data_IF_668455975607
#
_entry.id   IF_668455975607
#
_cell.length_a   1.000
_cell.length_b   1.000
_cell.length_c   1.000
_cell.angle_alpha   90.00
_cell.angle_beta   90.00
_cell.angle_gamma   90.00
#
_symmetry.space_group_name_H-M   'P 1'
#
loop_
_entity.id
_entity.type
_entity.pdbx_description
1 polymer ?
#
# COMPACT_ATOMS: atom_id res chain seq x y z
N UNK A 1 10.60 8.97 -1.51
CA UNK A 1 11.72 10.34 -1.48
C UNK A 1 10.90 11.61 -1.16
N UNK A 2 10.05 12.19 -2.06
CA UNK A 2 9.35 13.38 -1.66
C UNK A 2 8.97 13.42 -0.64
N UNK A 3 8.36 12.77 0.62
CA UNK A 3 8.32 12.97 2.12
C UNK A 3 9.64 13.43 2.58
N UNK A 4 10.81 12.86 2.49
CA UNK A 4 11.91 13.85 2.65
C UNK A 4 12.01 15.44 2.75
N UNK A 5 11.95 15.91 1.15
CA UNK A 5 12.13 16.81 0.58
C UNK A 5 11.11 17.63 1.76
N UNK A 6 9.58 17.60 1.64
CA UNK A 6 8.53 17.79 2.49
C UNK A 6 8.56 17.87 3.95
N UNK A 7 9.59 17.12 4.76
CA UNK A 7 10.00 17.08 6.26
C UNK A 7 10.53 18.23 6.34
N UNK A 8 11.46 18.25 5.40
CA UNK A 8 13.12 19.48 5.33
C UNK A 8 12.20 21.10 4.49
N UNK A 9 11.05 21.32 4.13
CA UNK A 9 10.54 22.42 3.97
C UNK A 9 9.55 22.15 5.17
N UNK A 10 8.75 21.38 5.80
CA UNK A 10 8.14 21.54 7.28
C UNK A 10 8.90 22.45 8.32
N UNK A 11 10.10 21.71 8.29
CA UNK A 11 10.92 22.23 9.70
C UNK A 11 11.77 23.61 9.36
N UNK A 12 11.26 23.98 7.72
CA UNK A 12 11.81 25.53 7.74
C UNK A 12 10.41 26.13 7.84
N UNK A 13 9.42 25.89 7.97
CA UNK A 13 8.04 26.24 7.71
C UNK A 13 7.66 26.95 6.44
N UNK A 14 7.89 26.16 5.47
CA UNK A 14 8.14 26.20 3.84
C UNK A 14 6.86 25.91 3.44
N UNK A 15 5.40 26.59 3.20
CA UNK A 15 3.96 25.74 2.91
C UNK A 15 4.44 24.56 1.74
N UNK A 16 3.84 23.88 1.61
CA UNK A 16 4.24 22.66 0.17
C UNK A 16 3.19 21.59 0.55
N UNK A 17 2.93 21.00 -1.06
CA UNK A 17 2.19 19.75 -1.15
C UNK A 17 2.71 18.93 -1.82
N UNK A 18 2.32 17.84 -1.85
CA UNK A 18 2.90 16.42 -2.29
C UNK A 18 1.62 16.43 -3.72
N UNK A 19 2.16 16.58 -4.83
CA UNK A 19 1.43 16.19 -6.03
C UNK A 19 1.60 14.82 -6.12
N UNK A 20 0.28 13.75 -6.83
CA UNK A 20 0.77 12.81 -7.47
C UNK A 20 0.29 11.50 -6.28
N UNK A 21 -0.45 10.38 -7.19
CA UNK A 21 -0.69 9.71 -6.10
C UNK A 21 0.28 8.80 -5.54
N UNK A 22 1.81 8.61 -6.22
CA UNK A 22 2.84 7.77 -5.62
C UNK A 22 2.98 8.52 -4.75
N UNK A 23 3.07 9.81 -4.27
CA UNK A 23 4.07 10.54 -3.58
C UNK A 23 2.72 10.68 -2.12
N UNK A 24 1.70 10.71 -2.18
CA UNK A 24 0.38 10.65 -1.54
C UNK A 24 0.42 9.50 -1.06
N UNK A 25 0.74 8.42 -1.43
CA UNK A 25 0.63 7.18 -0.57
C UNK A 25 1.90 6.77 -0.27
N UNK A 26 2.99 7.48 -0.02
CA UNK A 26 4.06 7.72 1.07
C UNK A 26 3.88 8.58 2.26
N UNK A 27 2.83 9.32 2.38
CA UNK A 27 1.82 10.31 3.49
C UNK A 27 1.54 9.70 4.47
N UNK A 28 2.08 9.38 5.70
CA UNK A 28 1.73 8.81 7.01
C UNK A 28 0.57 8.63 6.81
N UNK A 29 -0.63 9.67 6.42
CA UNK A 29 -2.14 9.85 7.25
C UNK A 29 -3.00 8.89 6.10
N UNK A 30 -1.92 9.07 4.53
CA UNK A 30 -3.02 8.19 3.73
C UNK A 30 -2.50 6.82 3.65
N UNK A 31 -1.16 6.55 3.95
CA UNK A 31 -0.94 4.81 4.40
C UNK A 31 -1.53 4.46 5.16
N UNK A 32 -2.04 5.25 6.50
CA UNK A 32 -3.43 4.54 7.45
C UNK A 32 -4.05 4.43 7.37
N UNK A 33 -4.83 4.66 6.21
CA UNK A 33 -5.86 4.47 5.59
C UNK A 33 -6.36 3.35 4.81
N UNK A 34 -4.93 3.82 3.60
CA UNK A 34 -4.91 2.57 2.82
C UNK A 34 -4.32 0.96 3.86
N UNK A 35 -4.39 0.78 4.83
CA UNK A 35 -3.84 0.67 5.62
C UNK A 35 -4.83 -0.07 6.64
N UNK A 36 -6.13 0.73 7.10
CA UNK A 36 -7.03 -0.19 7.42
C UNK A 36 -7.96 -0.21 6.39
N UNK A 37 -8.22 0.22 5.02
CA UNK A 37 -8.38 -0.15 3.70
C UNK A 37 -8.38 -1.64 3.19
N UNK A 38 -7.03 -2.10 3.31
CA UNK A 38 -6.25 -3.40 2.81
C UNK A 38 -6.90 -4.37 4.16
N UNK A 39 -7.10 -4.53 5.31
CA UNK A 39 -7.39 -5.41 6.60
C UNK A 39 -8.98 -5.17 6.17
N UNK A 40 -9.63 -4.38 6.04
CA UNK A 40 -11.02 -4.54 5.75
C UNK A 40 -11.59 -5.15 4.49
N UNK A 41 -10.57 -5.29 3.41
CA UNK A 41 -10.76 -6.40 2.19
C UNK A 41 -10.52 -7.56 2.74
N UNK A 42 -9.20 -7.39 3.14
CA UNK A 42 -8.76 -9.28 3.68
C UNK A 42 -8.19 -9.45 4.45
N UNK A 43 -8.24 -10.67 5.33
CA UNK A 43 -7.94 -10.87 6.53
C UNK A 43 -6.87 -11.27 6.42
N UNK A 44 -5.90 -11.53 5.30
CA UNK A 44 -4.43 -12.00 5.47
C UNK A 44 -3.30 -10.33 5.38
N UNK A 45 -3.97 -9.14 5.60
CA UNK A 45 -2.97 -8.40 5.92
C UNK A 45 -2.96 -8.11 6.77
N UNK A 46 -1.97 -8.89 7.70
CA UNK A 46 -1.18 -8.75 9.02
C UNK A 46 -0.23 -7.82 9.20
N UNK A 47 0.27 -7.64 7.66
CA UNK A 47 1.68 -6.22 8.29
C UNK A 47 0.81 -4.85 8.08
N UNK A 48 -0.48 -4.92 7.08
CA UNK A 48 -1.26 -3.32 7.40
C UNK A 48 -2.10 -3.36 9.07
N UNK A 49 -2.89 -4.23 9.30
CA UNK A 49 -2.84 -4.63 10.87
C UNK A 49 -1.97 -4.19 11.90
N UNK A 50 -0.88 -4.69 11.87
CA UNK A 50 0.25 -4.41 13.08
C UNK A 50 1.11 -3.04 13.12
N UNK A 51 0.83 -2.24 11.43
CA UNK A 51 0.58 -0.62 11.41
C UNK A 51 0.03 0.12 12.19
N UNK A 52 -1.04 -0.30 11.87
CA UNK A 52 -2.77 0.06 13.04
C UNK A 52 -2.34 -0.09 14.36
N UNK A 53 -2.54 -1.32 14.33
CA UNK A 53 -1.77 -1.75 16.18
C UNK A 53 -0.81 -1.34 16.96
N UNK A 54 0.21 -0.62 16.26
CA UNK A 54 1.29 -0.58 16.71
C UNK A 54 1.58 0.79 16.68
N UNK A 55 0.54 2.10 15.61
CA UNK A 55 0.20 3.11 15.35
C UNK A 55 -0.14 4.43 16.61
N UNK A 56 0.07 5.43 16.88
CA UNK A 56 -0.63 6.37 17.49
C UNK A 56 -1.65 6.14 18.41
N UNK A 57 -3.27 6.32 17.40
CA UNK A 57 -4.32 5.24 17.76
C UNK A 57 -4.35 4.46 18.60
N UNK A 58 -3.39 3.24 18.28
CA UNK A 58 -4.35 2.36 19.47
C UNK A 58 -2.33 1.85 20.49
N UNK A 59 -1.13 2.01 20.09
CA UNK A 59 0.14 1.69 20.81
C UNK A 59 0.07 0.43 21.14
N UNK A 60 -0.31 -0.45 20.85
CA UNK A 60 -0.27 -2.13 21.28
C UNK A 60 1.43 -2.20 21.06
N UNK A 61 1.64 -2.67 22.25
CA UNK A 61 3.21 -3.45 22.50
C UNK A 61 3.89 -4.89 21.87
N UNK A 62 4.93 -4.56 21.72
CA UNK A 62 5.43 -6.19 20.94
C UNK A 62 5.02 -7.02 21.91
N UNK A 63 5.38 -6.75 22.55
CA UNK A 63 4.80 -7.88 23.48
C UNK A 63 3.16 -8.60 23.64
N UNK A 64 2.36 -7.57 23.62
CA UNK A 64 1.13 -8.17 23.12
C UNK A 64 0.83 -8.42 21.60
N UNK A 65 1.56 -7.96 20.70
CA UNK A 65 1.33 -8.09 19.06
C UNK A 65 1.82 -9.81 19.28
N UNK A 66 2.95 -9.76 19.72
CA UNK A 66 3.17 -11.02 19.63
C UNK A 66 2.23 -12.51 20.55
N UNK A 67 2.13 -11.59 21.47
CA UNK A 67 0.59 -12.85 22.36
C UNK A 67 -1.08 -12.94 20.77
N UNK A 68 -0.83 -11.51 20.46
CA UNK A 68 -1.69 -11.72 19.17
C UNK A 68 -1.57 -12.85 18.29
N UNK A 69 -0.61 -12.75 17.80
CA UNK A 69 0.07 -13.71 16.72
C UNK A 69 -0.33 -15.21 16.99
N UNK A 70 0.61 -15.61 18.77
CA UNK A 70 0.39 -16.64 19.50
C UNK A 70 -1.12 -17.31 19.70
N UNK A 71 -1.84 -15.92 19.78
CA UNK A 71 -3.76 -16.58 19.72
C UNK A 71 -4.20 -16.96 18.42
N UNK A 72 -3.37 -16.22 16.75
CA UNK A 72 -3.80 -16.51 15.48
C UNK A 72 -3.42 -18.04 15.24
N UNK A 73 -2.39 -18.21 16.13
CA UNK A 73 -1.92 -19.97 15.92
C UNK A 73 -2.54 -20.78 16.34
N UNK A 74 -3.38 -20.55 17.90
CA UNK A 74 -3.82 -21.03 18.47
C UNK A 74 -5.62 -21.45 17.95
N UNK A 75 -5.87 -20.37 17.87
CA UNK A 75 -7.09 -20.08 17.06
C UNK A 75 -7.37 -21.17 15.48
N UNK A 76 -6.06 -21.26 14.73
CA UNK A 76 -6.67 -22.17 13.18
C UNK A 76 -6.27 -23.49 14.14
N UNK A 77 -6.12 -24.02 14.63
CA UNK A 77 -5.77 -25.35 15.12
C UNK A 77 -6.94 -26.08 16.25
N UNK A 78 -8.33 -24.94 16.34
CA UNK A 78 -9.27 -24.90 17.00
C UNK A 78 -11.08 -24.71 15.75
N UNK A 79 -11.99 -25.46 16.02
CA UNK A 79 -12.99 -25.17 15.30
C UNK A 79 -13.53 -23.51 15.51
N UNK A 80 -14.66 -23.37 15.65
CA UNK A 80 -15.45 -22.01 15.82
C UNK A 80 -16.14 -22.08 16.96
N UNK A 81 -16.14 -22.95 17.44
CA UNK A 81 -16.83 -22.96 18.99
C UNK A 81 -15.80 -23.45 20.01
N UNK A 82 -14.35 -23.27 19.45
CA UNK A 82 -12.93 -22.96 20.42
C UNK A 82 -12.47 -24.87 20.27
N UNK A 83 -13.09 -25.44 20.39
CA UNK A 83 -12.60 -27.33 20.16
C UNK A 83 -11.20 -27.56 19.54
N UNK A 84 -10.90 -28.21 20.12
CA UNK A 84 -9.31 -29.06 18.88
C UNK A 84 -9.73 -29.80 17.89
N UNK A 85 -9.27 -29.00 17.16
CA UNK A 85 -9.80 -29.88 15.38
C UNK A 85 -9.14 -31.11 14.84
N UNK A 86 -9.63 -32.38 14.93
CA UNK A 86 -8.76 -33.52 14.76
C UNK A 86 -8.00 -33.29 13.69
N UNK A 87 -6.50 -33.98 13.85
CA UNK A 87 -5.46 -34.19 13.63
C UNK A 87 -5.34 -34.31 11.69
N UNK A 88 -6.72 -35.38 11.46
CA UNK A 88 -6.83 -35.29 9.82
C UNK A 88 -7.75 -34.01 9.12
N UNK A 89 -8.40 -33.21 10.13
CA UNK A 89 -8.55 -31.95 9.20
C UNK A 89 -7.39 -31.20 9.34
N UNK A 90 -6.82 -30.77 10.30
CA UNK A 90 -5.97 -30.10 10.36
C UNK A 90 -4.60 -30.23 9.28
N UNK A 91 -4.43 -31.67 8.53
CA UNK A 91 -3.50 -32.21 7.50
C UNK A 91 -4.29 -31.78 6.04
N UNK A 92 -5.91 -31.94 6.55
CA UNK A 92 -6.13 -31.70 4.95
C UNK A 92 -6.07 -29.82 4.71
N UNK A 93 -6.54 -29.13 6.06
CA UNK A 93 -6.24 -27.45 6.02
C UNK A 93 -5.01 -27.42 5.38
N UNK A 94 -4.00 -27.95 5.59
CA UNK A 94 -2.76 -27.81 5.23
C UNK A 94 -2.16 -28.31 4.12
N UNK A 95 -2.78 -29.00 3.10
CA UNK A 95 -2.44 -29.65 2.10
C UNK A 95 -2.84 -28.73 1.24
N UNK A 96 -4.08 -27.57 1.60
CA UNK A 96 -5.08 -27.15 1.00
C UNK A 96 -4.90 -25.24 1.00
N UNK A 97 -3.55 -24.86 2.19
CA UNK A 97 -3.00 -24.03 2.01
C UNK A 97 -1.81 -23.51 1.18
N UNK A 98 -1.64 -22.76 1.05
CA UNK A 98 -0.34 -22.73 0.16
C UNK A 98 0.86 -22.52 1.22
N UNK A 99 2.47 -23.00 0.63
CA UNK A 99 3.22 -22.58 1.34
C UNK A 99 3.48 -21.57 2.65
N UNK A 100 3.48 -20.56 1.85
CA UNK A 100 3.04 -18.82 2.63
C UNK A 100 2.53 -18.32 3.33
N UNK A 101 0.80 -19.46 3.45
CA UNK A 101 -0.14 -18.68 3.87
C UNK A 101 -0.30 -18.95 5.77
N UNK A 102 -0.32 -17.44 6.18
CA UNK A 102 -0.20 -17.57 7.40
C UNK A 102 -1.40 -17.56 8.45
N UNK A 103 -1.37 -17.92 9.59
CA UNK A 103 -2.67 -17.51 10.49
C UNK A 103 -3.31 -15.99 10.67
N UNK A 104 -4.46 -15.96 10.25
CA UNK A 104 -4.65 -14.78 10.14
C UNK A 104 -5.21 -13.99 11.55
N UNK A 105 -3.98 -12.92 12.17
CA UNK A 105 -4.17 -12.14 12.91
C UNK A 105 -5.05 -11.14 12.67
N UNK A 106 -5.82 -10.55 11.92
CA UNK A 106 -7.13 -9.97 12.10
C UNK A 106 -8.49 -11.27 12.27
N UNK A 107 -8.55 -12.24 12.43
CA UNK A 107 -9.42 -13.07 13.00
C UNK A 107 -9.45 -13.29 14.76
N UNK A 108 -7.83 -13.42 14.72
CA UNK A 108 -7.71 -13.22 16.17
C UNK A 108 -7.59 -11.88 17.26
N UNK A 109 -7.99 -10.60 16.00
CA UNK A 109 -8.10 -9.34 16.85
C UNK A 109 -9.85 -9.30 17.23
N UNK A 110 -10.33 -9.55 16.29
CA UNK A 110 -11.75 -9.72 15.91
C UNK A 110 -12.80 -10.83 16.99
N UNK A 111 -11.53 -12.01 17.81
CA UNK A 111 -11.97 -13.08 18.54
C UNK A 111 -12.00 -12.26 19.48
N UNK A 112 -10.47 -11.44 20.10
CA UNK A 112 -10.74 -11.11 21.40
C UNK A 112 -11.67 -10.25 22.11
N UNK A 113 -12.42 -9.54 20.92
CA UNK A 113 -13.63 -8.65 21.92
C UNK A 113 -15.00 -9.49 22.28
N UNK A 114 -14.96 -11.17 21.78
CA UNK A 114 -15.62 -11.73 22.19
C UNK A 114 -15.21 -12.74 23.33
N UNK A 115 -13.59 -12.35 23.83
CA UNK A 115 -13.46 -13.66 24.79
C UNK A 115 -13.96 -13.09 26.14
N UNK A 116 -13.93 -13.38 27.51
CA UNK A 116 -14.33 -13.31 28.24
C UNK A 116 -13.34 -12.71 28.71
N UNK A 117 -13.20 -12.06 30.20
CA UNK A 117 -12.14 -11.10 30.55
C UNK A 117 -10.95 -12.46 31.45
N UNK A 118 -12.10 -13.20 31.86
CA UNK A 118 -11.15 -14.40 32.91
C UNK A 118 -10.66 -15.68 31.72
N UNK A 119 -10.80 -15.71 30.45
CA UNK A 119 -10.05 -16.51 29.32
C UNK A 119 -8.68 -16.86 29.65
N UNK A 120 -8.37 -17.77 29.40
CA UNK A 120 -6.92 -18.19 29.64
C UNK A 120 -6.68 -18.08 28.14
N UNK A 121 -7.02 -17.86 27.62
CA UNK A 121 -6.51 -17.26 25.64
C UNK A 121 -6.22 -16.11 26.06
N UNK A 122 -6.31 -15.47 27.44
CA UNK A 122 -5.90 -14.00 27.30
C UNK A 122 -4.65 -13.72 28.00
N UNK A 123 -4.46 -15.15 29.19
CA UNK A 123 -2.87 -14.85 29.50
C UNK A 123 -1.57 -14.36 29.68
N UNK A 124 -1.75 -14.42 28.23
CA UNK A 124 -0.22 -13.55 27.89
C UNK A 124 -0.14 -12.29 27.02
N UNK A 125 -1.43 -11.77 27.16
CA UNK A 125 -1.41 -10.07 27.03
C UNK A 125 -1.58 -9.43 28.55
N UNK A 126 -1.05 -8.15 27.96
CA UNK A 126 -1.12 -7.30 29.35
C UNK A 126 -2.62 -6.75 29.61
N UNK A 127 -3.35 -6.31 31.03
CA UNK A 127 -4.56 -6.15 30.86
C UNK A 127 -4.85 -4.54 29.96
N UNK A 128 -3.83 -3.57 29.60
CA UNK A 128 -3.59 -2.74 28.98
C UNK A 128 -4.02 -2.90 27.60
N UNK A 129 -3.17 -3.97 26.75
CA UNK A 129 -3.00 -4.85 25.39
C UNK A 129 -4.60 -5.07 25.21
N UNK A 130 -4.93 -6.22 25.87
CA UNK A 130 -6.65 -6.31 25.98
C UNK A 130 -7.18 -5.40 25.76
N UNK A 131 -7.24 -4.38 26.41
CA UNK A 131 -8.24 -3.23 26.25
C UNK A 131 -8.24 -2.29 24.88
N UNK A 132 -6.84 -2.31 24.34
CA UNK A 132 -6.77 -1.47 23.20
C UNK A 132 -6.59 -2.55 22.00
N UNK A 133 -6.64 -3.60 22.01
CA UNK A 133 -7.25 -4.61 21.22
C UNK A 133 -8.52 -4.89 21.29
N UNK A 134 -9.30 -4.40 21.86
CA UNK A 134 -10.62 -5.03 21.79
C UNK A 134 -11.15 -3.52 21.35
N UNK A 135 -10.41 -2.26 21.68
CA UNK A 135 -10.97 -1.11 21.02
C UNK A 135 -10.28 -0.67 19.61
N UNK A 136 -9.85 -1.75 19.16
CA UNK A 136 -9.16 -1.84 17.66
C UNK A 136 -9.85 -2.69 16.61
N UNK A 137 -10.02 -3.76 17.06
CA UNK A 137 -11.57 -4.84 16.95
C UNK A 137 -12.78 -3.82 17.14
N UNK A 138 -13.22 -2.95 17.84
CA UNK A 138 -14.14 -2.84 17.96
C UNK A 138 -14.83 -1.71 16.76
N UNK A 139 -13.38 -0.76 16.59
CA UNK A 139 -13.44 0.03 15.50
C UNK A 139 -13.50 -0.68 13.98
N UNK A 140 -12.36 -1.75 13.69
CA UNK A 140 -12.91 -2.44 12.08
C UNK A 140 -14.19 -2.81 12.12
N UNK A 141 -14.63 -3.61 13.38
CA UNK A 141 -16.09 -3.89 13.14
C UNK A 141 -17.31 -2.83 12.84
N UNK A 142 -17.35 -1.55 13.22
CA UNK A 142 -17.47 -0.27 12.56
C UNK A 142 -17.70 -0.08 11.54
N UNK A 143 -15.81 -0.06 11.08
CA UNK A 143 -15.88 0.24 9.65
C UNK A 143 -16.43 -0.70 8.89
N UNK A 144 -16.99 -2.25 9.14
CA UNK A 144 -17.34 -3.58 8.18
C UNK A 144 -18.76 -3.17 8.08
N UNK A 145 -19.17 -1.97 8.89
CA UNK A 145 -20.52 -2.06 8.78
C UNK A 145 -20.90 -0.90 7.99
N UNK A 146 -20.07 -0.15 7.55
CA UNK A 146 -20.35 1.06 6.29
C UNK A 146 -19.53 0.43 4.94
N UNK A 147 -19.08 -0.86 4.70
CA UNK A 147 -18.40 -1.25 3.86
C UNK A 147 -19.08 -1.40 2.63
N UNK A 148 -20.31 -1.39 2.54
CA UNK A 148 -21.51 -1.51 1.60
C UNK A 148 -21.72 -0.53 0.81
N UNK A 149 -21.42 0.77 1.44
CA UNK A 149 -21.56 2.29 1.16
C UNK A 149 -20.56 2.42 -0.06
N UNK A 150 -20.73 3.92 -0.58
CA UNK A 150 -20.05 4.06 -1.27
C UNK A 150 -18.18 4.04 -0.87
N UNK A 151 -17.09 4.09 -1.73
CA UNK A 151 -15.69 3.87 -0.83
C UNK A 151 -15.45 5.13 -0.67
N UNK A 152 -15.98 6.75 -0.75
CA UNK A 152 -15.59 7.63 -0.48
C UNK A 152 -15.58 8.01 1.10
N UNK A 153 -17.46 7.41 1.40
CA UNK A 153 -17.71 7.17 2.84
C UNK A 153 -16.97 6.09 3.53
N UNK A 154 -16.98 5.11 2.95
CA UNK A 154 -16.04 4.32 4.23
C UNK A 154 -14.63 5.13 3.98
N UNK A 155 -13.64 5.91 3.38
CA UNK A 155 -12.55 6.46 3.62
C UNK A 155 -12.90 7.93 4.93
N UNK A 156 -14.15 8.59 4.39
CA UNK A 156 -14.35 9.18 5.48
C UNK A 156 -14.79 8.94 7.04
N UNK A 157 -15.34 7.32 7.02
CA UNK A 157 -15.44 6.75 8.00
C UNK A 157 -14.47 6.28 8.70
N UNK A 158 -13.15 5.57 8.32
CA UNK A 158 -11.70 5.62 8.59
C UNK A 158 -11.16 6.61 9.24
N UNK A 159 -11.04 7.66 8.12
CA UNK A 159 -10.72 9.67 9.36
C UNK A 159 -11.13 9.62 10.10
N UNK A 160 -12.24 9.38 10.56
CA UNK A 160 -12.82 9.57 12.03
C UNK A 160 -12.83 8.85 12.86
N UNK A 161 -12.60 7.33 12.57
CA UNK A 161 -12.10 6.44 14.01
C UNK A 161 -10.62 6.30 13.99
N UNK A 162 -10.21 6.86 12.94
CA UNK A 162 -8.55 6.96 13.58
C UNK A 162 -8.41 8.52 13.96
N UNK A 163 -9.30 9.28 14.42
CA UNK A 163 -9.14 10.71 14.60
C UNK A 163 -8.53 11.46 13.84
N UNK A 164 -8.04 10.94 12.62
CA UNK A 164 -6.97 12.20 11.47
C UNK A 164 -7.57 13.31 11.15
N UNK A 165 -8.74 13.87 11.10
CA UNK A 165 -9.74 15.37 11.67
C UNK A 165 -9.08 16.01 12.40
N UNK A 166 -8.73 15.37 14.05
CA UNK A 166 -8.78 16.42 14.95
C UNK A 166 -6.90 16.54 15.31
N UNK A 167 -6.74 14.96 15.05
CA UNK A 167 -4.89 15.08 14.97
C UNK A 167 -3.92 15.99 13.90
N UNK A 168 -4.49 15.69 12.63
CA UNK A 168 -3.86 16.84 11.51
C UNK A 168 -4.30 18.37 12.18
N UNK A 169 -5.39 18.38 12.42
CA UNK A 169 -5.80 19.71 12.94
C UNK A 169 -4.86 20.51 14.07
N UNK A 170 -4.65 19.61 15.12
CA UNK A 170 -4.00 19.84 16.34
C UNK A 170 -2.49 19.97 16.11
N UNK A 171 -1.66 18.89 14.81
CA UNK A 171 -0.54 18.74 14.64
C UNK A 171 0.16 20.28 13.85
N UNK A 172 0.94 20.99 14.97
CA UNK A 172 1.88 22.11 15.08
C UNK A 172 2.88 22.18 14.14
N UNK A 173 3.69 20.98 14.45
CA UNK A 173 5.09 20.46 13.87
C UNK A 173 4.58 20.07 11.88
N UNK A 174 3.51 19.82 11.74
CA UNK A 174 3.36 19.47 10.07
C UNK A 174 2.94 21.44 9.06
N UNK A 175 3.15 22.30 10.27
CA UNK A 175 3.18 23.44 9.70
C UNK A 175 1.42 23.77 9.90
N UNK A 176 0.61 24.62 9.31
CA UNK A 176 -0.90 24.64 9.16
C UNK A 176 -1.76 23.78 9.15
N UNK A 177 -2.90 23.96 10.05
CA UNK A 177 -3.56 22.66 9.94
C UNK A 177 -4.11 22.28 8.65
N UNK A 178 -4.20 23.35 7.83
CA UNK A 178 -4.94 22.79 6.38
C UNK A 178 -3.71 21.97 6.04
N UNK A 179 -2.77 21.59 6.17
CA UNK A 179 -1.60 21.04 5.20
C UNK A 179 -2.13 19.44 4.58
N UNK A 180 -1.97 19.11 5.75
CA UNK A 180 -2.24 17.21 6.11
C UNK A 180 -3.73 16.74 5.91
N UNK A 181 -4.47 18.12 6.18
CA UNK A 181 -6.02 18.31 5.72
C UNK A 181 -6.10 17.56 4.00
N UNK A 182 -5.31 18.89 3.70
CA UNK A 182 -5.25 18.80 2.39
C UNK A 182 -4.24 17.65 1.29
N UNK A 183 -3.33 16.85 1.82
CA UNK A 183 -3.02 15.41 1.22
C UNK A 183 -4.15 14.22 1.26
N UNK A 184 -5.08 14.27 2.45
CA UNK A 184 -5.98 13.28 2.49
C UNK A 184 -6.72 13.92 1.13
N UNK A 185 -7.29 14.93 1.26
CA UNK A 185 -8.16 15.92 0.23
C UNK A 185 -7.71 15.42 -0.81
N UNK A 186 -6.41 15.62 -1.51
CA UNK A 186 -5.79 15.02 -2.78
C UNK A 186 -5.75 13.86 -2.98
N UNK A 187 -5.96 12.91 -2.22
CA UNK A 187 -5.84 11.43 -2.08
C UNK A 187 -7.38 10.89 -2.33
N UNK A 188 -8.47 11.72 -1.53
CA UNK A 188 -9.94 11.34 -1.74
C UNK A 188 -10.17 11.95 -3.59
N UNK A 189 -9.91 13.31 -3.78
CA UNK A 189 -10.22 13.34 -5.15
C UNK A 189 -9.38 12.40 -6.13
N UNK A 190 -8.18 11.53 -6.29
CA UNK A 190 -7.66 10.93 -6.69
C UNK A 190 -8.78 9.71 -7.03
N UNK A 191 -9.08 9.23 -5.91
CA UNK A 191 -9.95 7.94 -5.88
C UNK A 191 -11.16 8.41 -6.74
N UNK A 192 -11.57 9.64 -6.14
CA UNK A 192 -13.10 10.02 -7.73
C UNK A 192 -12.09 10.10 -8.90
N UNK A 193 -11.23 10.32 -9.00
CA UNK A 193 -11.04 9.83 -10.52
C UNK A 193 -10.76 8.81 -11.11
N UNK A 194 -10.42 7.84 -10.36
CA UNK A 194 -10.69 6.11 -10.37
C UNK A 194 -11.84 5.69 -10.68
N UNK A 195 -12.59 6.23 -9.92
CA UNK A 195 -13.87 5.45 -9.18
C UNK A 195 -15.01 5.99 -10.59
N UNK A 196 -15.11 6.90 -11.12
CA UNK A 196 -15.59 7.73 -12.04
C UNK A 196 -15.05 6.77 -13.65
N UNK A 197 -14.22 6.07 -13.91
CA UNK A 197 -13.80 5.25 -15.07
C UNK A 197 -13.73 3.56 -14.50
N UNK A 198 -13.58 3.29 -13.11
CA UNK A 198 -13.46 1.72 -12.84
C UNK A 198 -15.30 1.43 -12.85
N UNK A 199 -15.55 0.28 -13.79
CA UNK A 199 -16.66 -0.38 -14.11
C UNK A 199 -17.51 -1.32 -12.52
N UNK A 200 -16.15 -1.50 -12.21
CA UNK A 200 -16.89 -2.63 -10.80
C UNK A 200 -16.78 -1.95 -9.24
N UNK A 201 -16.17 -0.73 -9.61
CA UNK A 201 -16.67 0.18 -8.16
C UNK A 201 -16.34 -0.61 -6.88
N UNK A 202 -15.15 -1.26 -6.47
CA UNK A 202 -15.62 -2.63 -5.56
C UNK A 202 -14.35 -2.02 -4.90
N UNK A 203 -14.07 -1.92 -3.45
CA UNK A 203 -12.69 -2.26 -2.53
C UNK A 203 -11.16 -3.08 -3.07
N UNK A 204 -11.29 -4.14 -3.83
CA UNK A 204 -10.86 -4.97 -4.07
C UNK A 204 -9.75 -4.24 -5.68
N UNK A 205 -10.82 -3.74 -5.89
CA UNK A 205 -10.91 -2.94 -7.41
C UNK A 205 -9.79 -1.74 -7.04
N UNK A 206 -10.30 -0.99 -6.02
CA UNK A 206 -9.42 0.20 -5.66
C UNK A 206 -8.00 0.15 -5.02
N UNK A 207 -7.97 -1.60 -4.77
CA UNK A 207 -6.58 -1.73 -3.56
C UNK A 207 -5.50 -2.19 -4.86
N UNK A 208 -6.30 -3.10 -5.89
CA UNK A 208 -5.34 -3.25 -7.25
C UNK A 208 -5.13 -2.19 -7.65
N UNK A 209 -5.80 -0.99 -8.35
CA UNK A 209 -4.84 -0.08 -8.53
C UNK A 209 -4.03 0.80 -7.68
N UNK A 210 -4.17 1.29 -6.17
CA UNK A 210 -3.33 1.61 -5.81
C UNK A 210 -2.36 0.65 -5.41
N UNK A 211 -2.11 -0.41 -5.34
CA UNK A 211 -0.89 -1.27 -5.30
C UNK A 211 0.22 -0.77 -6.87
N UNK A 212 -0.47 -1.11 -7.65
CA UNK A 212 0.02 -0.80 -8.97
C UNK A 212 0.65 0.84 -9.41
N UNK A 213 -0.50 1.97 -9.03
CA UNK A 213 0.16 3.45 -8.89
C UNK A 213 1.19 2.97 -7.83
N UNK A 214 1.83 2.44 -6.87
CA UNK A 214 2.43 2.66 -6.11
C UNK A 214 3.85 1.66 -6.73
N UNK A 215 4.17 0.76 -7.61
CA UNK A 215 4.81 0.02 -8.05
C UNK A 215 5.11 1.06 -9.13
N UNK A 216 4.55 1.24 -9.99
CA UNK A 216 4.95 2.34 -11.58
C UNK A 216 5.23 3.61 -11.58
N UNK A 217 4.94 4.33 -10.13
CA UNK A 217 5.49 5.80 -9.85
C UNK A 217 4.92 6.49 -11.30
N UNK A 218 4.12 6.04 -12.37
CA UNK A 218 3.49 6.55 -13.25
C UNK A 218 1.86 6.47 -12.35
N UNK A 219 1.19 7.65 -12.41
CA UNK A 219 0.20 8.02 -13.42
C UNK A 219 -0.18 9.18 -12.85
N UNK A 220 -0.95 9.87 -13.92
CA UNK A 220 -1.59 11.02 -13.44
C UNK A 220 -1.41 12.12 -13.72
N UNK A 221 -0.86 12.78 -14.57
CA UNK A 221 -0.34 14.29 -14.17
C UNK A 221 -1.52 14.97 -14.00
N UNK A 222 -1.15 15.49 -12.78
CA UNK A 222 -2.72 16.14 -11.67
C UNK A 222 -2.05 17.94 -12.08
N UNK A 223 -3.39 18.49 -12.94
CA UNK A 223 -3.60 20.07 -13.24
C UNK A 223 -3.97 20.83 -12.06
N UNK A 224 -3.30 20.82 -10.80
CA UNK A 224 -3.87 21.86 -10.12
C UNK A 224 -2.99 23.21 -9.87
N UNK A 225 -3.49 24.07 -10.65
CA UNK A 225 -3.05 25.66 -10.65
C UNK A 225 -2.33 25.45 -9.64
N UNK A 226 -0.82 25.92 -10.12
CA UNK A 226 0.00 26.48 -8.66
C UNK A 226 -0.47 27.23 -7.66
N UNK A 227 -0.32 26.82 -6.52
CA UNK A 227 -0.91 28.18 -5.42
C UNK A 227 -0.13 28.86 -4.71
N UNK A 228 -0.02 30.35 -5.40
CA UNK A 228 0.84 31.11 -4.79
C UNK A 228 1.42 31.06 -3.44
N UNK A 229 2.42 31.13 -3.15
CA UNK A 229 3.38 30.84 -1.86
C UNK A 229 3.57 29.37 -0.86
N UNK A 230 3.06 28.30 -2.05
CA UNK A 230 3.05 26.63 -2.08
C UNK A 230 4.21 26.24 -2.97
N UNK A 231 5.21 25.86 -2.22
CA UNK A 231 5.73 25.04 -2.87
C UNK A 231 5.56 23.44 -3.58
N UNK A 232 5.45 23.34 -5.11
CA UNK A 232 4.33 21.93 -5.29
C UNK A 232 6.05 20.79 -5.49
N UNK A 233 5.49 19.70 -4.91
CA UNK A 233 6.45 18.90 -4.99
C UNK A 233 6.25 17.49 -5.42
N UNK A 234 6.54 17.22 -7.12
CA UNK A 234 5.51 16.91 -8.25
C UNK A 234 6.93 15.65 -8.72
N UNK A 235 6.46 14.24 -9.56
CA UNK A 235 7.34 13.66 -10.14
C UNK A 235 7.63 14.43 -11.85
N UNK A 236 9.00 14.11 -12.30
CA UNK A 236 9.16 14.54 -13.73
C UNK A 236 7.96 14.46 -14.67
N UNK A 237 7.43 13.11 -14.68
CA UNK A 237 6.34 12.91 -15.36
C UNK A 237 5.13 13.63 -15.13
N UNK A 238 4.92 14.02 -13.97
CA UNK A 238 3.58 14.85 -13.61
C UNK A 238 3.90 16.19 -13.52
N UNK A 239 4.88 16.77 -13.75
CA UNK A 239 5.23 18.31 -14.50
C UNK A 239 4.68 18.49 -16.16
N UNK A 240 4.60 17.81 -16.52
CA UNK A 240 4.22 17.40 -18.15
C UNK A 240 2.92 18.41 -18.57
N UNK A 241 3.37 19.29 -18.91
CA UNK A 241 2.29 20.66 -19.61
C UNK A 241 2.08 21.72 -18.73
N UNK A 242 3.08 21.50 -17.46
CA UNK A 242 2.67 22.86 -16.70
C UNK A 242 3.97 23.60 -16.27
N UNK A 243 3.72 24.34 -16.07
CA UNK A 243 4.58 25.70 -15.65
C UNK A 243 4.33 26.43 -14.78
N UNK A 244 5.69 27.11 -13.64
CA UNK A 244 5.83 27.47 -12.39
C UNK A 244 7.17 28.82 -12.93
N UNK A 245 7.37 29.55 -12.00
CA UNK A 245 8.52 31.02 -11.45
C UNK A 245 9.56 30.14 -11.32
N UNK A 246 9.41 29.31 -10.86
CA UNK A 246 10.68 28.68 -10.33
C UNK A 246 10.88 26.81 -10.12
N UNK A 247 11.77 26.10 -10.78
CA UNK A 247 11.45 24.91 -10.78
C UNK A 247 13.46 24.15 -10.62
N UNK A 248 13.17 23.40 -9.58
CA UNK A 248 14.03 22.91 -8.55
C UNK A 248 14.27 21.59 -8.68
N UNK A 249 15.28 20.61 -9.72
CA UNK A 249 15.43 19.35 -9.98
C UNK A 249 16.42 18.75 -8.83
N UNK A 250 15.85 17.90 -8.03
CA UNK A 250 16.44 17.39 -6.95
C UNK A 250 16.80 15.77 -7.34
N UNK A 251 17.76 15.62 -6.17
CA UNK A 251 18.48 14.06 -6.93
C UNK A 251 19.15 13.82 -8.13
N UNK A 252 20.00 14.78 -8.72
CA UNK A 252 20.04 14.29 -10.43
C UNK A 252 21.55 13.26 -9.82
N UNK A 253 21.42 12.37 -9.79
CA UNK A 253 22.19 10.98 -9.18
C UNK A 253 22.53 10.33 -9.89
N UNK A 254 24.04 9.74 -10.05
CA UNK A 254 23.90 8.56 -11.05
C UNK A 254 23.06 7.77 -11.00
N UNK A 255 22.43 6.78 -11.58
CA UNK A 255 21.64 5.64 -11.08
C UNK A 255 20.23 5.80 -10.45
N UNK A 256 19.96 6.78 -10.16
CA UNK A 256 19.05 7.49 -10.10
C UNK A 256 18.26 8.12 -11.00
N UNK A 257 19.33 9.14 -11.93
CA UNK A 257 18.78 10.08 -13.03
C UNK A 257 19.54 9.97 -13.72
N UNK A 258 19.69 9.22 -14.88
CA UNK A 258 18.45 8.17 -15.19
C UNK A 258 18.57 7.23 -13.99
N UNK A 259 17.19 6.15 -13.77
CA UNK A 259 17.06 5.34 -13.11
C UNK A 259 17.97 3.87 -13.88
N UNK A 260 18.39 3.37 -13.31
CA UNK A 260 18.91 1.93 -13.22
C UNK A 260 17.54 1.28 -14.05
N UNK A 261 17.80 0.16 -15.08
CA UNK A 261 16.51 -0.51 -15.23
C UNK A 261 16.04 -1.33 -14.61
N UNK A 262 14.39 -1.50 -14.10
CA UNK A 262 14.26 -2.55 -13.58
C UNK A 262 14.05 -4.08 -13.35
N UNK A 263 13.90 -4.13 -15.07
CA UNK A 263 14.28 -5.45 -15.64
C UNK A 263 14.97 -5.28 -17.31
N UNK A 264 15.52 -5.93 -17.50
CA UNK A 264 16.31 -6.14 -18.61
C UNK A 264 15.47 -7.54 -19.66
N UNK A 265 14.15 -8.10 -19.09
CA UNK A 265 13.58 -8.94 -20.15
C UNK A 265 12.81 -9.08 -21.44
N UNK A 266 12.95 -7.62 -21.73
CA UNK A 266 11.88 -7.11 -22.43
C UNK A 266 10.69 -7.57 -23.18
N UNK A 267 10.08 -8.03 -23.52
CA UNK A 267 8.94 -8.85 -23.92
C UNK A 267 8.98 -10.30 -23.33
N UNK A 268 10.06 -10.74 -22.85
CA UNK A 268 10.06 -11.77 -22.38
C UNK A 268 9.34 -11.53 -20.81
N UNK A 269 9.16 -10.44 -19.94
CA UNK A 269 8.15 -10.18 -19.14
C UNK A 269 7.14 -10.55 -19.51
N UNK A 270 6.31 -11.25 -18.22
CA UNK A 270 4.75 -11.32 -18.43
C UNK A 270 4.22 -10.12 -18.54
N UNK A 271 2.91 -10.38 -19.27
CA UNK A 271 2.41 -9.06 -19.72
C UNK A 271 2.62 -8.18 -20.92
N UNK A 272 3.99 -8.29 -21.54
CA UNK A 272 4.57 -7.71 -22.40
C UNK A 272 3.67 -8.27 -23.87
N UNK A 273 3.84 -7.21 -24.51
CA UNK A 273 3.38 -7.47 -25.88
C UNK A 273 4.92 -8.01 -26.55
N UNK A 274 5.21 -8.67 -27.24
CA UNK A 274 6.26 -9.61 -28.17
C UNK A 274 6.59 -8.27 -29.15
N UNK A 275 7.47 -7.99 -29.20
CA UNK A 275 8.19 -6.67 -29.86
C UNK A 275 7.98 -6.27 -31.26
N UNK A 276 7.72 -8.13 -31.84
CA UNK A 276 7.45 -8.17 -33.37
C UNK A 276 6.09 -7.62 -34.02
N UNK A 277 5.25 -7.17 -32.81
CA UNK A 277 3.80 -7.13 -33.00
C UNK A 277 3.41 -5.52 -32.81
N UNK A 278 4.12 -4.85 -32.09
CA UNK A 278 4.56 -3.16 -32.06
C UNK A 278 5.15 -2.75 -32.98
N UNK A 279 4.26 -1.39 -32.98
CA UNK A 279 4.10 -0.53 -34.61
C UNK A 279 5.93 0.40 -34.73
N UNK A 280 6.86 0.04 -33.37
CA UNK A 280 8.21 0.57 -33.57
C UNK A 280 9.22 -0.51 -33.27
N UNK A 281 8.54 -1.75 -33.52
CA UNK A 281 9.23 -2.60 -33.71
C UNK A 281 11.11 -2.60 -34.54
N UNK A 282 11.25 -1.90 -35.24
CA UNK A 282 12.79 -1.51 -35.99
C UNK A 282 13.75 -0.72 -35.06
N UNK A 283 13.00 -0.16 -33.78
CA UNK A 283 13.82 0.22 -33.34
C UNK A 283 14.14 -0.37 -31.91
N UNK A 284 13.82 -1.65 -31.72
CA UNK A 284 13.45 -2.70 -30.44
C UNK A 284 14.67 -4.14 -30.72
N UNK A 285 15.38 -3.90 -29.40
CA UNK A 285 15.96 -5.19 -30.23
C UNK A 285 15.33 -6.22 -30.09
N UNK A 286 15.98 -7.26 -31.26
CA UNK A 286 15.70 -8.90 -31.17
C UNK A 286 16.27 -10.07 -30.99
N UNK A 287 15.32 -10.50 -30.35
CA UNK A 287 15.38 -12.37 -29.42
C UNK A 287 15.80 -13.16 -31.14
N UNK A 288 16.34 -13.24 -31.39
CA UNK A 288 17.27 -14.37 -32.58
C UNK A 288 17.00 -15.65 -31.65
N UNK A 289 15.80 -16.07 -31.06
CA UNK A 289 15.75 -17.62 -30.17
C UNK A 289 15.58 -18.82 -31.63
N UNK A 290 14.83 -18.29 -33.00
CA UNK A 290 14.40 -18.82 -33.92
C UNK A 290 15.76 -20.08 -34.24
N UNK A 291 16.76 -18.96 -34.35
CA UNK A 291 18.49 -19.73 -35.13
C UNK A 291 18.84 -20.79 -33.62
N UNK A 292 18.33 -20.35 -32.50
CA UNK A 292 18.57 -22.07 -32.18
C UNK A 292 18.66 -22.75 -31.84
N UNK A 293 19.63 -23.43 -32.04
CA UNK A 293 19.51 -25.72 -32.38
C UNK A 293 19.41 -26.42 -31.51
N UNK A 294 20.27 -25.55 -30.13
CA UNK A 294 20.28 -26.59 -29.22
C UNK A 294 19.99 -25.26 -28.05
N UNK A 295 19.92 -26.22 -26.66
CA UNK A 295 19.71 -24.98 -25.16
C UNK A 295 20.87 -24.10 -24.97
N UNK A 296 22.03 -24.78 -24.97
CA UNK A 296 22.80 -23.56 -24.87
C UNK A 296 22.84 -22.05 -25.84
N UNK A 297 22.71 -22.27 -27.18
CA UNK A 297 21.95 -21.19 -28.08
C UNK A 297 21.31 -20.54 -27.83
N UNK A 298 20.13 -21.40 -27.28
CA UNK A 298 19.12 -20.26 -26.85
C UNK A 298 19.26 -19.26 -25.86
N UNK A 299 20.02 -20.09 -24.56
CA UNK A 299 20.53 -19.24 -23.75
C UNK A 299 21.49 -18.26 -24.05
N UNK A 300 22.19 -18.23 -24.86
CA UNK A 300 23.41 -17.61 -25.27
C UNK A 300 21.96 -16.42 -25.93
N UNK A 301 21.60 -16.60 -27.19
CA UNK A 301 20.38 -15.59 -27.60
C UNK A 301 19.78 -14.63 -26.28
N UNK A 302 19.25 -15.23 -25.42
CA UNK A 302 18.47 -14.75 -24.49
C UNK A 302 19.21 -14.04 -23.48
N UNK A 303 20.58 -14.38 -23.39
CA UNK A 303 21.76 -13.67 -22.57
C UNK A 303 22.06 -12.22 -23.22
N UNK A 304 22.36 -12.13 -24.58
CA UNK A 304 22.81 -11.15 -25.98
C UNK A 304 21.41 -10.32 -25.78
N UNK A 305 20.48 -10.96 -25.92
CA UNK A 305 19.25 -9.88 -26.17
C UNK A 305 18.51 -9.07 -24.70
N UNK A 306 18.84 -9.96 -23.28
CA UNK A 306 18.96 -8.84 -22.21
C UNK A 306 20.08 -7.87 -21.88
N UNK A 307 21.35 -7.92 -22.45
CA UNK A 307 22.15 -6.82 -23.13
C UNK A 307 21.76 -5.85 -23.78
N UNK A 308 21.64 -6.23 -24.97
CA UNK A 308 20.64 -5.07 -25.96
C UNK A 308 19.49 -4.17 -25.05
N UNK A 309 18.73 -4.70 -24.53
CA UNK A 309 17.49 -4.68 -23.84
C UNK A 309 18.21 -3.64 -22.74
N UNK A 310 19.15 -3.67 -22.43
CA UNK A 310 19.89 -2.71 -21.09
C UNK A 310 20.43 -1.42 -21.85
N UNK A 311 20.92 -1.65 -22.89
CA UNK A 311 21.69 -0.64 -23.53
C UNK A 311 20.51 0.19 -24.50
N UNK A 312 19.44 -0.28 -24.25
CA UNK A 312 18.31 0.90 -24.85
C UNK A 312 17.54 1.26 -24.06
N UNK A 313 17.50 1.19 -22.75
CA UNK A 313 16.97 1.31 -21.54
C UNK A 313 18.39 2.79 -20.86
#
# INVERSE_FOLDING_TARGET
HMTVFADALAERGIPHRILGLGGLLSTPEVVDVVAVLRVLDDPRQGSALIRILSGPRFGVGLSDLAALRRLADTLARRGADLTPLAPEVLARMRDSVGPDEQPSIVDALDRIRSLRPDSGLLSDFSPDGVERLRGASGMFHRLRGVLGGPIPEVIRAIERELLLDIELAANETRGPAGLAAAQLRSFLDEIQGFLAVDERGSLSSLLAWLDHAEETDELMPRTEPPEPGVVQLLTIHGAKGLEWDAVAVVRMVQDELPARPRSTQGWMGYGTLPYRFRGDRAALPVLAWEEATDRKALRSAITQFKASVKEHL
#
